data_IF_119847604431
#
_entry.id   IF_119847604431
#
_cell.length_a   1.000
_cell.length_b   1.000
_cell.length_c   1.000
_cell.angle_alpha   90.00
_cell.angle_beta   90.00
_cell.angle_gamma   90.00
#
_symmetry.space_group_name_H-M   'P 1'
#
loop_
_entity.id
_entity.type
_entity.pdbx_description
1 polymer ?
#
# COMPACT_ATOMS: atom_id res chain seq x y z
N UNK A 1 5.05 9.50 15.58
CA UNK A 1 4.50 10.47 14.32
C UNK A 1 3.60 11.27 15.39
N UNK A 2 3.23 12.59 15.03
CA UNK A 2 2.82 13.23 15.18
C UNK A 2 0.84 12.79 15.79
N UNK A 3 0.31 13.06 16.91
CA UNK A 3 -1.01 12.23 16.79
C UNK A 3 -2.11 12.99 15.70
N UNK A 4 -1.45 13.53 15.81
CA UNK A 4 -2.36 14.22 13.69
C UNK A 4 -3.22 12.75 12.78
N UNK A 5 -2.07 12.34 12.61
CA UNK A 5 -2.08 11.61 12.05
C UNK A 5 -2.60 9.80 12.37
N UNK A 6 -3.08 9.12 11.36
CA UNK A 6 -3.55 8.31 12.11
C UNK A 6 -3.38 6.81 10.81
N UNK A 7 -3.07 5.78 10.79
CA UNK A 7 -3.19 4.75 10.44
C UNK A 7 -3.92 3.94 10.73
N UNK A 8 -4.84 3.57 9.26
CA UNK A 8 -6.11 2.67 9.14
C UNK A 8 -5.60 1.78 7.85
N UNK A 9 -6.04 0.60 8.85
CA UNK A 9 -6.44 -0.58 7.36
C UNK A 9 -7.29 -0.68 6.37
N UNK A 10 -7.51 -0.74 5.19
CA UNK A 10 -8.32 -0.60 4.31
C UNK A 10 -8.01 -2.08 3.22
N UNK A 11 -9.60 -2.35 2.53
CA UNK A 11 -9.87 -3.47 2.03
C UNK A 11 -10.95 -2.85 0.94
N UNK A 12 -11.03 -4.25 -0.58
CA UNK A 12 -11.84 -4.36 -1.11
C UNK A 12 -13.32 -3.57 -0.61
N UNK A 13 -13.93 -4.12 0.75
CA UNK A 13 -15.01 -3.68 1.03
C UNK A 13 -15.55 -2.83 1.94
N UNK A 14 -14.25 -1.89 2.46
CA UNK A 14 -14.00 -1.16 3.55
C UNK A 14 -13.53 0.88 3.17
N UNK A 15 -13.13 0.89 1.94
CA UNK A 15 -12.74 1.92 1.33
C UNK A 15 -14.30 2.80 0.33
N UNK A 16 -14.29 3.65 0.75
CA UNK A 16 -15.13 4.86 0.16
C UNK A 16 -14.58 5.48 -1.09
N UNK A 17 -15.63 5.86 -1.81
CA UNK A 17 -15.21 6.56 -2.76
C UNK A 17 -14.38 8.02 -2.99
N UNK A 18 -14.55 8.73 -2.35
CA UNK A 18 -13.91 9.95 -1.45
C UNK A 18 -12.18 9.28 -1.32
N UNK A 19 -12.10 8.18 -0.76
CA UNK A 19 -11.10 7.63 0.10
C UNK A 19 -10.22 6.80 -1.77
N UNK A 20 -11.17 6.44 -2.17
CA UNK A 20 -10.43 5.56 -3.36
C UNK A 20 -9.76 6.83 -4.46
N UNK A 21 -10.63 7.86 -4.42
CA UNK A 21 -10.35 8.76 -5.27
C UNK A 21 -8.89 9.57 -4.67
N UNK A 22 -8.99 9.51 -3.57
CA UNK A 22 -7.90 10.00 -2.88
C UNK A 22 -6.35 9.61 -3.24
N UNK A 23 -6.47 8.20 -3.13
CA UNK A 23 -5.64 6.97 -3.21
C UNK A 23 -4.80 6.80 -4.44
N UNK A 24 -6.11 7.09 -5.76
CA UNK A 24 -5.73 7.46 -7.48
C UNK A 24 -4.91 8.33 -7.44
N UNK A 25 -5.52 9.56 -6.65
CA UNK A 25 -4.59 10.95 -6.96
C UNK A 25 -3.41 10.91 -6.42
N UNK A 26 -2.97 10.64 -5.40
CA UNK A 26 -1.54 10.22 -4.52
C UNK A 26 -1.07 8.89 -5.73
N UNK A 27 -1.65 8.65 -6.12
CA UNK A 27 -0.70 7.17 -7.00
C UNK A 27 -0.07 8.44 -8.23
N UNK A 28 -1.09 8.98 -8.81
CA UNK A 28 -0.84 9.20 -10.02
C UNK A 28 0.60 10.46 -10.25
N UNK A 29 0.30 11.47 -8.97
CA UNK A 29 1.15 12.30 -8.78
C UNK A 29 2.54 11.82 -8.11
N UNK A 30 2.80 10.70 -7.98
CA UNK A 30 3.45 9.98 -7.13
C UNK A 30 4.46 8.99 -8.22
N UNK A 31 4.33 9.19 -9.81
CA UNK A 31 4.63 8.53 -10.79
C UNK A 31 6.16 9.25 -11.46
N UNK A 32 6.63 8.55 -11.75
CA UNK A 32 7.30 7.20 -12.03
C UNK A 32 7.63 6.74 -11.36
N UNK A 33 7.72 6.84 -9.58
CA UNK A 33 8.49 6.28 -8.98
C UNK A 33 7.53 5.12 -8.42
N UNK A 34 6.23 5.32 -8.45
CA UNK A 34 5.21 4.19 -8.48
C UNK A 34 4.30 3.85 -9.74
N UNK A 35 4.52 3.07 -10.02
CA UNK A 35 3.36 2.89 -11.62
C UNK A 35 2.16 3.49 -11.25
N UNK A 36 1.93 4.08 -12.49
CA UNK A 36 0.51 4.86 -12.70
C UNK A 36 -0.59 3.83 -12.97
N UNK A 37 -1.78 4.35 -12.78
CA UNK A 37 -2.78 3.65 -12.55
C UNK A 37 -3.53 3.69 -13.76
N UNK A 38 -4.08 2.64 -14.50
CA UNK A 38 -4.63 3.26 -15.73
C UNK A 38 -5.89 3.29 -15.68
N UNK A 39 -6.86 3.20 -14.51
CA UNK A 39 -8.36 3.93 -14.71
C UNK A 39 -8.22 3.58 -12.68
N UNK A 40 -9.63 3.62 -12.39
CA UNK A 40 -10.21 3.72 -11.03
C UNK A 40 -10.03 2.17 -10.85
N UNK A 41 -11.10 1.53 -11.72
CA UNK A 41 -10.85 -0.40 -12.41
C UNK A 41 -9.95 -0.98 -12.06
N UNK A 42 -8.39 -0.43 -12.65
CA UNK A 42 -7.31 -0.98 -11.93
C UNK A 42 -7.06 -0.61 -10.90
N UNK A 43 -7.18 0.22 -9.79
CA UNK A 43 -7.08 0.32 -8.59
C UNK A 43 -7.99 -0.44 -7.41
N UNK A 44 -9.26 -0.47 -7.80
CA UNK A 44 -10.24 -1.51 -7.84
C UNK A 44 -9.63 -2.97 -7.21
N UNK A 45 -9.12 -3.18 -8.82
CA UNK A 45 -8.76 -4.88 -9.05
C UNK A 45 -7.40 -4.80 -7.98
N UNK A 46 -6.51 -3.77 -7.46
CA UNK A 46 -5.20 -4.04 -7.04
C UNK A 46 -5.55 -4.42 -5.20
N UNK A 47 -6.48 -3.36 -5.04
CA UNK A 47 -7.07 -3.59 -3.46
C UNK A 47 -7.50 -5.19 -3.76
N UNK A 48 -8.25 -5.70 -4.14
CA UNK A 48 -9.11 -6.79 -4.52
C UNK A 48 -8.28 -7.90 -4.15
N UNK A 49 -7.09 -8.05 -5.01
CA UNK A 49 -5.93 -9.00 -5.14
C UNK A 49 -4.97 -8.89 -3.52
N UNK A 50 -4.87 -7.78 -2.73
CA UNK A 50 -4.17 -7.35 -1.98
C UNK A 50 -4.75 -8.14 -0.75
N UNK A 51 -3.71 -8.24 0.26
CA UNK A 51 -3.75 -8.71 1.50
C UNK A 51 -3.80 -7.76 2.96
N UNK A 52 -3.35 -6.73 2.55
CA UNK A 52 -2.63 -5.98 3.68
C UNK A 52 -1.83 -4.48 3.53
N UNK A 53 -3.02 -3.58 3.41
CA UNK A 53 -3.29 -2.28 3.35
C UNK A 53 -3.06 -1.08 4.14
N UNK A 54 -2.45 -0.09 4.17
CA UNK A 54 -2.83 0.98 5.29
C UNK A 54 -3.07 2.06 4.45
N UNK A 55 -4.09 2.88 4.97
CA UNK A 55 -4.10 4.59 4.80
C UNK A 55 -3.40 4.94 6.14
N UNK A 56 -2.97 6.71 5.51
CA UNK A 56 -2.69 7.29 6.46
C UNK A 56 -3.18 8.80 6.45
N UNK A 57 -3.94 8.86 7.33
CA UNK A 57 -4.70 10.25 7.67
C UNK A 57 -4.50 11.80 8.08
N UNK A 58 -4.58 12.41 7.78
CA UNK A 58 -4.92 13.77 8.60
C UNK A 58 -5.87 14.26 8.48
N UNK A 59 -6.62 14.07 9.96
CA UNK A 59 -7.83 14.20 9.94
C UNK A 59 -8.56 13.06 9.13
N UNK A 60 -9.17 13.90 8.27
CA UNK A 60 -10.06 12.35 7.39
C UNK A 60 -9.20 12.97 6.36
N UNK A 61 -8.41 13.57 5.89
CA UNK A 61 -7.70 13.54 4.40
C UNK A 61 -6.58 12.27 4.49
N UNK A 62 -6.89 11.37 3.59
CA UNK A 62 -6.10 10.68 2.96
C UNK A 62 -4.51 11.48 1.98
N UNK A 63 -3.31 10.93 2.77
CA UNK A 63 -2.54 11.60 2.83
C UNK A 63 -1.13 10.54 2.37
N UNK A 64 -1.50 9.70 2.35
CA UNK A 64 -0.33 7.92 2.34
C UNK A 64 -1.08 7.18 2.22
N UNK A 65 -0.81 6.14 1.83
CA UNK A 65 -1.29 4.37 1.19
C UNK A 65 -0.14 3.75 1.10
N UNK A 66 -0.07 2.77 1.62
CA UNK A 66 0.58 1.40 1.07
C UNK A 66 0.07 0.42 0.62
N UNK A 67 -0.25 -0.23 -0.89
CA UNK A 67 -0.61 -1.99 -0.81
C UNK A 67 0.26 -3.12 -1.02
N UNK A 68 -0.11 -4.00 -0.22
CA UNK A 68 0.41 -5.31 0.07
C UNK A 68 -0.34 -6.17 -0.55
N UNK A 69 0.66 -7.47 -1.26
CA UNK A 69 0.26 -8.62 -1.80
C UNK A 69 0.66 -9.91 -1.17
N UNK A 70 -0.26 -10.69 -0.59
CA UNK A 70 0.64 -12.04 -0.22
C UNK A 70 0.66 -12.72 -1.63
N UNK A 71 1.55 -14.55 -1.39
CA UNK A 71 1.78 -15.42 -2.51
C UNK A 71 0.58 -15.65 -3.01
N UNK A 72 0.68 -16.21 -4.20
CA UNK A 72 -0.87 -17.03 -4.34
C UNK A 72 -2.01 -15.74 -4.96
N UNK A 73 -1.90 -14.33 -5.00
CA UNK A 73 -2.81 -13.39 -5.00
C UNK A 73 -3.46 -13.49 -6.41
N UNK A 74 -2.66 -14.33 -7.51
CA UNK A 74 -2.75 -13.82 -8.95
C UNK A 74 -2.06 -13.02 -9.62
N UNK A 75 -1.55 -12.12 -9.01
CA UNK A 75 -0.71 -10.70 -9.55
C UNK A 75 0.16 -10.93 -10.41
N UNK A 76 -0.22 -10.44 -11.20
CA UNK A 76 0.99 -10.36 -13.00
C UNK A 76 1.81 -9.56 -12.80
N UNK A 77 2.47 -8.75 -12.01
CA UNK A 77 3.64 -8.12 -12.20
C UNK A 77 4.84 -8.68 -12.38
N UNK A 78 5.66 -8.55 -13.19
CA UNK A 78 6.89 -9.55 -13.05
C UNK A 78 7.47 -9.21 -11.71
N UNK A 79 7.67 -8.21 -10.75
CA UNK A 79 8.65 -8.19 -10.14
C UNK A 79 7.87 -8.90 -8.86
N UNK A 80 6.47 -9.00 -8.50
CA UNK A 80 5.66 -9.76 -8.02
C UNK A 80 5.93 -11.40 -8.18
N UNK A 81 6.18 -11.64 -9.60
CA UNK A 81 6.31 -12.97 -10.00
C UNK A 81 7.93 -13.36 -9.50
N UNK A 82 8.91 -12.03 -9.43
CA UNK A 82 10.66 -12.99 -9.05
C UNK A 82 10.10 -13.27 -7.67
N UNK A 83 9.81 -12.64 -6.95
CA UNK A 83 8.80 -13.47 -5.69
C UNK A 83 8.69 -14.81 -5.43
N UNK A 84 7.12 -14.84 -6.28
CA UNK A 84 6.96 -16.09 -6.24
C UNK A 84 7.66 -17.30 -6.22
N UNK A 85 8.65 -17.16 -7.31
CA UNK A 85 9.38 -18.15 -7.82
C UNK A 85 10.18 -19.03 -6.39
N UNK A 86 10.68 -17.79 -5.59
CA UNK A 86 11.48 -18.06 -4.83
C UNK A 86 11.21 -18.00 -3.10
N UNK A 87 10.00 -17.65 -2.79
CA UNK A 87 9.43 -17.97 -1.64
C UNK A 87 8.14 -18.92 -1.87
N UNK A 88 8.14 -18.81 -0.44
CA UNK A 88 6.64 -20.14 -0.61
C UNK A 88 5.70 -19.00 -0.14
N UNK A 89 5.83 -18.10 1.30
CA UNK A 89 4.99 -17.28 1.54
C UNK A 89 5.97 -15.72 1.81
N UNK A 90 5.21 -14.59 1.33
CA UNK A 90 5.75 -13.57 1.62
C UNK A 90 4.79 -12.50 2.02
N UNK A 91 5.00 -11.18 2.04
CA UNK A 91 4.22 -9.95 2.35
C UNK A 91 5.21 -9.14 0.89
N UNK A 92 4.23 -8.73 0.35
CA UNK A 92 4.81 -8.28 -1.05
C UNK A 92 4.47 -6.66 -0.77
N UNK A 93 5.51 -5.89 -0.70
CA UNK A 93 5.32 -4.48 -0.56
C UNK A 93 4.88 -3.95 -2.70
N UNK A 94 3.97 -3.67 -2.87
CA UNK A 94 3.40 -2.79 -4.35
C UNK A 94 3.43 -2.33 -4.61
N UNK A 95 2.81 -1.32 -3.98
CA UNK A 95 3.52 0.38 -3.80
C UNK A 95 2.70 1.21 -2.54
N UNK A 96 3.42 2.35 -2.54
CA UNK A 96 3.45 2.68 -1.57
C UNK A 96 3.98 4.82 -1.96
N UNK A 97 2.89 5.43 -1.53
CA UNK A 97 2.75 7.00 -1.86
C UNK A 97 2.27 7.71 -0.69
N UNK A 98 3.01 9.05 -0.73
CA UNK A 98 2.80 9.74 0.60
C UNK A 98 2.87 11.17 -0.28
N UNK A 99 1.62 11.75 0.15
CA UNK A 99 1.52 13.37 -0.34
C UNK A 99 2.91 13.80 -0.13
N UNK A 100 3.20 14.61 -0.91
CA UNK A 100 4.77 15.36 -1.31
C UNK A 100 4.96 16.68 -0.04
N UNK A 101 3.66 17.29 0.21
CA UNK A 101 3.94 18.17 1.39
C UNK A 101 4.09 17.73 2.90
N UNK A 102 3.94 16.23 2.95
CA UNK A 102 3.49 15.48 4.25
C UNK A 102 4.74 14.81 4.34
N UNK A 103 6.00 14.11 2.92
CA UNK A 103 7.09 13.44 3.55
C UNK A 103 7.98 13.92 4.47
N UNK A 104 8.25 14.83 4.76
CA UNK A 104 9.08 14.77 6.08
C UNK A 104 8.48 14.87 7.41
N UNK A 105 7.31 14.44 7.63
CA UNK A 105 6.91 13.67 8.80
C UNK A 105 7.24 12.53 8.99
N UNK A 106 7.97 11.75 8.63
CA UNK A 106 7.74 10.59 9.23
C UNK A 106 6.88 9.54 8.72
N UNK A 107 6.00 9.61 8.17
CA UNK A 107 5.43 8.59 7.74
C UNK A 107 5.42 7.44 6.86
N UNK A 108 6.82 7.57 6.11
CA UNK A 108 6.93 6.21 5.36
C UNK A 108 7.42 5.37 6.24
N UNK A 109 8.26 5.95 7.35
CA UNK A 109 9.24 5.12 8.33
C UNK A 109 8.13 4.29 9.19
N UNK A 110 6.58 5.19 10.07
CA UNK A 110 5.43 4.66 10.72
C UNK A 110 4.87 3.85 9.63
N UNK A 111 4.69 3.85 8.30
CA UNK A 111 4.13 2.74 7.81
C UNK A 111 4.86 1.67 8.05
N UNK A 112 6.08 1.66 6.86
CA UNK A 112 7.23 0.54 7.41
C UNK A 112 7.04 -0.52 8.70
N UNK A 113 7.11 0.52 9.72
CA UNK A 113 7.16 -0.41 11.03
C UNK A 113 6.17 -0.96 11.24
N UNK A 114 4.84 -0.65 11.05
CA UNK A 114 3.82 -1.31 11.18
C UNK A 114 3.46 -2.51 10.12
N UNK A 115 4.13 -2.39 8.52
CA UNK A 115 3.98 -3.65 7.93
C UNK A 115 5.31 -4.24 8.69
N UNK A 116 6.34 -3.57 8.97
CA UNK A 116 7.05 -5.43 9.99
C UNK A 116 6.23 -5.93 10.81
N UNK A 117 6.06 -5.26 11.69
CA UNK A 117 5.02 -5.82 12.59
C UNK A 117 4.63 -6.58 12.43
N UNK A 118 3.23 -6.51 11.44
CA UNK A 118 2.43 -7.30 10.62
C UNK A 118 3.09 -8.38 10.06
N UNK A 119 4.00 -8.28 9.67
CA UNK A 119 5.06 -9.57 8.51
C UNK A 119 5.48 -10.29 9.78
N UNK A 120 5.84 -9.83 11.25
CA UNK A 120 6.67 -10.91 12.18
C UNK A 120 5.17 -11.78 13.02
N UNK A 121 4.50 -11.15 12.78
CA UNK A 121 3.26 -11.36 13.90
C UNK A 121 2.53 -12.74 12.60
N UNK A 122 2.82 -12.24 11.44
CA UNK A 122 2.58 -13.66 10.68
C UNK A 122 3.31 -14.71 10.16
N UNK A 123 4.90 -14.48 10.50
CA UNK A 123 6.53 -15.22 10.38
C UNK A 123 5.99 -15.13 8.67
N UNK A 124 6.13 -13.75 8.32
CA UNK A 124 6.75 -13.43 6.82
C UNK A 124 7.38 -12.88 6.29
N UNK A 125 8.80 -12.96 5.38
CA UNK A 125 9.49 -12.07 4.78
C UNK A 125 9.00 -11.45 4.00
N UNK A 126 9.30 -10.06 4.15
CA UNK A 126 8.83 -8.65 3.69
C UNK A 126 9.53 -8.71 2.25
N UNK A 127 8.74 -8.70 0.85
CA UNK A 127 9.68 -8.95 -0.90
C UNK A 127 9.21 -7.38 -0.68
N UNK A 128 10.36 -6.74 -1.18
CA UNK A 128 9.99 -5.37 -1.87
C UNK A 128 11.31 -5.11 -2.96
N UNK A 129 10.72 -3.91 -3.82
CA UNK A 129 11.94 -3.55 -4.74
C UNK A 129 13.44 -3.02 -4.13
#
# INVERSE_FOLDING_TARGET
MNPQYKLHTFSDGTTNETQLQSIYDLNQANTPEVGSLESMNHLKQLIELSAYNLLVLDDDEVIGFIICMRESSGYGSENYKFFTQRLKKFLYVDRIAIDEQHRKAGLGQAIYENIFVEARNNDLPIALE
#
